data_IF_311117002869
#
_entry.id   IF_311117002869
#
_cell.length_a   1.000
_cell.length_b   1.000
_cell.length_c   1.000
_cell.angle_alpha   90.00
_cell.angle_beta   90.00
_cell.angle_gamma   90.00
#
_symmetry.space_group_name_H-M   'P 1'
#
loop_
_entity.id
_entity.type
_entity.pdbx_description
1 polymer ?
#
# COMPACT_ATOMS: atom_id res chain seq x y z
N UNK A 1 -9.02 -20.44 -38.62
CA UNK A 1 -8.72 -20.72 -37.38
C UNK A 1 -8.10 -20.34 -36.61
N UNK A 2 -9.10 -20.06 -35.22
CA UNK A 2 -9.11 -18.79 -34.08
C UNK A 2 -8.07 -19.61 -33.22
N UNK A 3 -6.79 -18.90 -32.82
CA UNK A 3 -5.61 -19.14 -31.99
C UNK A 3 -5.98 -18.07 -30.88
N UNK A 4 -7.00 -19.19 -29.42
CA UNK A 4 -7.01 -18.58 -28.70
C UNK A 4 -5.64 -17.42 -27.85
N UNK A 5 -6.43 -15.94 -27.84
CA UNK A 5 -5.84 -15.10 -26.77
C UNK A 5 -6.38 -15.77 -25.57
N UNK A 6 -5.26 -16.39 -24.68
CA UNK A 6 -5.67 -16.21 -23.36
C UNK A 6 -5.50 -15.00 -22.67
N UNK A 7 -6.89 -14.29 -22.70
CA UNK A 7 -7.30 -13.52 -21.44
C UNK A 7 -6.71 -13.79 -20.33
N UNK A 8 -5.50 -13.93 -20.00
CA UNK A 8 -5.18 -13.41 -18.30
C UNK A 8 -6.04 -12.61 -18.20
N UNK A 9 -6.70 -12.75 -17.14
CA UNK A 9 -7.51 -11.82 -16.07
C UNK A 9 -6.87 -11.16 -15.73
N UNK A 10 -6.83 -9.60 -16.09
CA UNK A 10 -6.12 -8.29 -15.00
C UNK A 10 -6.79 -8.40 -13.66
N UNK A 11 -6.19 -9.46 -12.98
CA UNK A 11 -6.49 -9.06 -11.03
C UNK A 11 -6.86 -7.83 -11.25
N UNK A 12 -7.59 -7.95 -10.21
CA UNK A 12 -8.45 -6.44 -9.39
C UNK A 12 -6.93 -6.05 -8.29
N UNK A 13 -5.87 -5.33 -9.15
CA UNK A 13 -4.56 -5.19 -8.20
C UNK A 13 -4.84 -4.23 -7.36
N UNK A 14 -5.80 -4.09 -6.23
CA UNK A 14 -5.56 -3.13 -5.13
C UNK A 14 -4.33 -2.77 -4.65
N UNK A 15 -3.73 -1.71 -4.55
CA UNK A 15 -2.47 -1.40 -3.71
C UNK A 15 -2.32 -0.82 -2.46
N UNK A 16 -2.31 -0.85 -1.47
CA UNK A 16 -2.24 -0.12 -0.44
C UNK A 16 -1.00 0.84 -0.14
N UNK A 17 -1.29 1.93 0.18
CA UNK A 17 0.18 2.81 0.66
C UNK A 17 -0.20 3.21 2.36
N UNK A 18 0.97 2.47 2.40
CA UNK A 18 1.00 2.68 4.01
C UNK A 18 2.34 3.87 3.89
N UNK A 19 1.46 5.26 4.27
CA UNK A 19 2.91 6.16 4.67
C UNK A 19 3.59 5.79 5.43
N UNK A 20 4.75 5.56 5.16
CA UNK A 20 5.71 4.88 6.45
C UNK A 20 6.70 5.94 6.59
N UNK A 21 7.21 5.70 8.14
CA UNK A 21 8.36 6.40 9.01
C UNK A 21 9.96 6.62 8.38
N UNK A 22 9.77 6.64 7.21
CA UNK A 22 11.02 5.98 6.67
C UNK A 22 12.14 7.06 6.53
N UNK A 23 11.68 8.11 6.57
CA UNK A 23 12.28 9.43 6.04
C UNK A 23 12.36 11.00 7.57
N UNK A 24 11.58 10.65 7.79
CA UNK A 24 11.43 11.83 9.07
C UNK A 24 11.72 11.40 10.59
N UNK A 25 11.75 9.81 11.17
CA UNK A 25 12.57 9.38 12.19
C UNK A 25 14.21 9.01 11.89
N UNK A 26 14.70 10.25 12.41
CA UNK A 26 15.69 9.72 12.55
C UNK A 26 16.40 9.61 14.33
N UNK A 27 15.21 9.42 14.50
CA UNK A 27 15.32 8.75 16.10
C UNK A 27 14.50 7.26 16.23
N UNK A 28 15.59 6.57 17.00
CA UNK A 28 15.65 5.09 17.16
C UNK A 28 14.68 4.43 16.64
N UNK A 29 13.22 4.91 17.80
CA UNK A 29 12.63 4.04 17.93
C UNK A 29 11.33 3.97 16.14
N UNK A 30 11.39 4.95 15.53
CA UNK A 30 11.10 5.10 13.94
C UNK A 30 11.66 4.27 13.07
N UNK A 31 12.84 4.27 12.71
CA UNK A 31 14.00 2.89 12.28
C UNK A 31 12.86 1.48 13.05
N UNK A 32 13.42 1.48 14.32
CA UNK A 32 12.70 0.07 14.69
C UNK A 32 11.57 -0.11 14.33
N UNK A 33 10.33 0.55 13.87
CA UNK A 33 9.15 0.51 13.82
C UNK A 33 9.13 0.24 12.72
N UNK A 34 10.05 0.67 11.43
CA UNK A 34 10.70 0.50 9.79
C UNK A 34 10.85 -1.33 9.92
N UNK A 35 11.87 -1.37 10.73
CA UNK A 35 12.61 -2.85 10.16
C UNK A 35 11.41 -3.90 11.05
N UNK A 36 10.41 -3.55 11.93
CA UNK A 36 9.26 -4.05 12.47
C UNK A 36 7.97 -4.40 11.61
N UNK A 37 8.03 -3.80 10.49
CA UNK A 37 7.47 -3.39 8.96
C UNK A 37 7.34 -4.19 8.11
N UNK A 38 8.82 -4.07 7.95
CA UNK A 38 9.41 -5.17 6.81
C UNK A 38 9.52 -6.45 7.24
N UNK A 39 10.04 -6.38 8.57
CA UNK A 39 9.58 -8.43 8.54
C UNK A 39 8.72 -8.73 8.84
N UNK A 40 7.29 -8.23 8.87
CA UNK A 40 6.05 -8.42 9.33
C UNK A 40 5.17 -8.47 7.62
N UNK A 41 5.12 -7.58 6.72
CA UNK A 41 5.29 -7.92 5.75
C UNK A 41 6.02 -8.89 4.64
N UNK A 42 7.02 -9.23 4.89
CA UNK A 42 8.06 -10.19 4.50
C UNK A 42 7.30 -11.67 4.91
N UNK A 43 6.85 -12.01 6.61
CA UNK A 43 5.92 -12.69 6.60
C UNK A 43 4.61 -13.06 5.95
N UNK A 44 3.52 -11.81 5.67
CA UNK A 44 2.61 -12.01 5.35
C UNK A 44 2.77 -12.32 3.80
N UNK A 45 3.91 -11.89 2.76
CA UNK A 45 3.96 -12.54 1.74
C UNK A 45 4.49 -13.49 1.38
N UNK A 46 5.40 -14.53 2.23
CA UNK A 46 5.55 -15.64 2.65
C UNK A 46 4.89 -16.83 2.47
N UNK A 47 3.34 -16.31 3.60
CA UNK A 47 2.36 -16.85 3.66
C UNK A 47 1.46 -17.04 2.47
N UNK A 48 1.22 -15.94 1.50
CA UNK A 48 0.71 -15.59 0.08
C UNK A 48 -0.86 -14.65 1.05
N UNK A 49 -0.47 -14.13 2.10
CA UNK A 49 -2.19 -13.59 2.48
C UNK A 49 -1.85 -12.27 2.35
N UNK A 50 -0.18 -11.17 1.37
CA UNK A 50 -0.21 -10.75 0.63
C UNK A 50 0.43 -11.05 -0.74
N UNK A 51 0.64 -10.31 -2.06
CA UNK A 51 1.30 -11.28 -3.12
C UNK A 51 2.52 -10.04 -3.15
N UNK A 52 2.67 -8.91 -2.82
CA UNK A 52 4.10 -8.39 -2.55
C UNK A 52 4.24 -7.26 -1.76
N UNK A 53 4.96 -6.55 -1.36
CA UNK A 53 5.07 -5.43 -0.84
C UNK A 53 6.44 -4.97 -1.16
N UNK A 54 6.81 -3.34 -1.25
CA UNK A 54 7.49 -2.64 -2.08
C UNK A 54 7.92 -1.03 -0.92
N UNK A 55 8.97 -1.22 -0.48
CA UNK A 55 9.48 0.18 0.20
C UNK A 55 9.81 1.31 -0.87
N UNK A 56 9.10 2.51 -0.83
CA UNK A 56 9.49 3.77 -1.58
C UNK A 56 10.14 4.97 -0.97
N UNK A 57 11.00 5.49 -1.11
CA UNK A 57 11.26 6.39 -0.73
C UNK A 57 11.80 7.73 -1.86
N UNK A 58 11.29 8.84 -1.50
CA UNK A 58 11.39 9.89 -2.27
C UNK A 58 12.26 10.77 -1.82
N UNK A 59 12.79 11.65 -3.19
CA UNK A 59 13.48 12.53 -2.50
C UNK A 59 13.01 13.41 -1.83
N UNK A 60 13.65 14.50 -1.07
CA UNK A 60 12.55 15.57 -0.39
C UNK A 60 12.03 16.68 -1.64
N UNK A 61 10.08 16.26 -1.01
CA UNK A 61 9.27 16.88 -2.19
C UNK A 61 8.74 18.03 -2.29
N UNK A 62 9.25 19.00 -0.85
CA UNK A 62 8.78 20.09 -0.02
C UNK A 62 7.46 20.03 0.27
N UNK A 63 6.91 18.51 0.53
CA UNK A 63 5.62 18.03 1.34
C UNK A 63 5.94 16.81 2.63
N UNK A 64 4.81 16.85 3.02
CA UNK A 64 4.58 15.56 4.19
C UNK A 64 4.73 14.37 3.60
N UNK A 65 4.88 14.04 2.58
CA UNK A 65 5.12 12.67 1.64
C UNK A 65 6.75 12.23 1.46
N UNK A 66 7.75 11.62 2.00
CA UNK A 66 8.67 11.40 2.19
C UNK A 66 9.09 10.14 1.79
N UNK A 67 7.72 9.05 2.12
CA UNK A 67 7.76 7.70 2.23
C UNK A 67 6.69 7.06 1.96
N UNK A 68 6.63 5.66 1.14
CA UNK A 68 5.61 4.94 1.30
C UNK A 68 6.12 3.27 1.23
N UNK A 69 5.25 2.70 1.56
CA UNK A 69 5.35 0.84 1.49
C UNK A 69 4.66 0.39 0.80
N UNK A 70 4.15 0.21 -0.73
CA UNK A 70 3.32 -0.22 -1.38
C UNK A 70 2.97 -1.54 -1.13
N UNK A 71 1.75 -2.38 -0.18
CA UNK A 71 1.17 -3.28 -0.54
C UNK A 71 0.49 -3.53 -1.57
N UNK A 72 0.83 -5.10 -2.22
CA UNK A 72 -0.21 -5.54 -3.62
C UNK A 72 -0.91 -6.72 -2.72
N UNK A 73 -2.26 -6.83 -3.36
CA UNK A 73 -3.16 -7.90 -3.14
C UNK A 73 -4.07 -7.43 -4.11
N UNK A 74 -5.04 -9.10 -3.43
CA UNK A 74 -6.77 -8.97 -3.99
C UNK A 74 -7.44 -8.19 -2.96
N UNK A 75 -8.52 -7.61 -3.25
CA UNK A 75 -9.21 -6.72 -2.15
C UNK A 75 -9.49 -7.27 -1.39
N UNK A 76 -9.96 -8.56 -1.32
CA UNK A 76 -10.43 -9.24 0.31
C UNK A 76 -9.19 -9.59 0.64
N UNK A 77 -7.73 -9.45 0.24
CA UNK A 77 -6.15 -9.94 0.73
C UNK A 77 -5.91 -8.40 1.58
N UNK A 78 -6.22 -7.22 0.97
CA UNK A 78 -6.28 -6.04 1.94
C UNK A 78 -7.03 -5.66 2.55
N UNK A 79 -7.95 -6.11 2.70
CA UNK A 79 -9.44 -5.42 3.15
C UNK A 79 -9.30 -6.96 4.42
N UNK A 80 -8.55 -7.80 4.24
CA UNK A 80 -8.59 -9.00 5.64
C UNK A 80 -6.89 -8.24 6.22
N UNK A 81 -6.25 -7.60 5.57
CA UNK A 81 -4.90 -7.12 6.13
C UNK A 81 -5.44 -6.02 7.07
N UNK A 82 -6.26 -5.13 6.67
CA UNK A 82 -6.64 -3.60 7.09
C UNK A 82 -7.75 -4.23 8.59
N UNK A 83 -8.18 -5.25 8.67
CA UNK A 83 -8.78 -5.27 9.74
C UNK A 83 -7.84 -6.46 10.86
N UNK A 84 -6.49 -7.15 10.80
CA UNK A 84 -5.86 -7.78 11.16
C UNK A 84 -5.42 -6.92 12.63
N UNK A 85 -5.28 -7.41 13.94
CA UNK A 85 -5.45 -6.43 15.09
C UNK A 85 -3.82 -6.14 15.28
N UNK A 86 -3.11 -7.04 14.56
CA UNK A 86 -1.44 -7.18 14.32
C UNK A 86 -1.22 -5.84 13.85
N UNK A 87 -1.81 -5.89 12.87
CA UNK A 87 -1.51 -4.61 11.27
C UNK A 87 -2.34 -3.26 12.59
N UNK A 88 -3.21 -3.15 12.90
CA UNK A 88 -3.76 -2.04 13.33
C UNK A 88 -2.88 -1.71 14.56
N UNK A 89 -2.53 -2.51 15.81
CA UNK A 89 -1.11 -1.88 16.34
C UNK A 89 -0.20 -2.33 15.61
N UNK A 90 0.40 -2.57 15.07
CA UNK A 90 1.61 -1.67 14.22
C UNK A 90 1.40 -0.14 13.68
N UNK A 91 -0.20 -0.46 13.19
CA UNK A 91 -0.66 1.24 13.01
C UNK A 91 -0.34 2.62 13.64
N UNK A 92 -0.64 1.74 15.26
CA UNK A 92 -1.07 2.65 16.45
C UNK A 92 0.16 2.80 16.72
N UNK A 93 1.19 2.15 16.92
CA UNK A 93 2.50 2.55 17.39
C UNK A 93 3.35 3.13 16.60
N UNK A 94 3.33 3.26 14.86
CA UNK A 94 3.66 4.40 14.32
C UNK A 94 2.92 5.58 13.98
N UNK A 95 1.41 5.51 14.10
CA UNK A 95 0.68 6.88 14.06
C UNK A 95 1.30 7.93 15.38
N UNK A 96 1.94 6.87 16.63
CA UNK A 96 2.66 8.10 17.56
C UNK A 96 3.72 8.35 17.31
N UNK A 97 4.73 7.69 16.59
CA UNK A 97 6.29 7.69 16.60
C UNK A 97 6.11 8.56 15.15
N UNK A 98 5.46 8.56 14.16
CA UNK A 98 5.25 9.28 12.96
C UNK A 98 4.40 9.89 12.67
N UNK A 99 4.69 11.34 12.27
CA UNK A 99 3.26 12.70 11.63
C UNK A 99 3.18 11.94 10.09
N UNK A 100 2.26 12.62 10.16
CA UNK A 100 1.27 12.39 8.68
C UNK A 100 1.20 10.88 8.11
N UNK A 101 1.40 9.94 9.04
CA UNK A 101 0.91 8.64 8.88
C UNK A 101 0.07 8.18 8.31
N UNK A 102 -0.46 6.96 7.20
CA UNK A 102 -2.10 7.13 6.44
C UNK A 102 -1.92 5.85 6.02
N UNK A 103 -3.17 5.11 6.19
CA UNK A 103 -3.48 4.03 4.98
C UNK A 103 -4.14 4.32 4.29
N UNK A 104 -3.70 4.28 2.81
CA UNK A 104 -4.67 4.59 1.51
C UNK A 104 -4.65 3.43 0.54
N UNK A 105 -5.88 3.32 -0.01
CA UNK A 105 -6.17 2.59 -1.50
C UNK A 105 -5.51 3.27 -2.32
N UNK A 106 -4.56 2.59 -3.05
CA UNK A 106 -4.58 2.49 -3.96
C UNK A 106 -4.88 2.14 -5.13
N UNK A 107 -4.86 2.31 -6.55
CA UNK A 107 -5.53 1.56 -7.64
C UNK A 107 -4.57 1.94 -8.92
N UNK A 108 -4.32 0.67 -9.21
CA UNK A 108 -2.65 0.46 -10.09
C UNK A 108 -3.76 -0.13 -11.72
N UNK A 109 -3.42 0.09 -12.89
CA UNK A 109 -3.62 -0.87 -14.19
C UNK A 109 -5.39 -0.74 -14.38
N UNK A 110 -5.92 -1.30 -14.48
CA UNK A 110 -7.48 -1.69 -14.96
C UNK A 110 -8.15 -0.74 -14.01
N UNK A 111 -7.81 -0.83 -13.07
CA UNK A 111 -8.31 0.29 -11.86
C UNK A 111 -8.17 1.65 -12.11
N UNK A 112 -7.14 2.05 -12.25
CA UNK A 112 -7.06 3.13 -12.51
C UNK A 112 -7.63 4.08 -13.54
N UNK A 113 -7.46 3.16 -14.39
CA UNK A 113 -8.79 3.58 -16.02
C UNK A 113 -10.18 3.57 -15.26
N UNK A 114 -10.78 2.83 -14.85
CA UNK A 114 -11.97 2.82 -13.91
C UNK A 114 -12.39 4.31 -13.31
N UNK A 115 -11.35 4.64 -12.32
CA UNK A 115 -11.45 5.50 -11.31
C UNK A 115 -11.44 6.99 -11.81
N UNK A 116 -10.51 6.73 -13.15
CA UNK A 116 -10.35 8.14 -13.53
C UNK A 116 -11.50 8.26 -14.86
N UNK A 117 -11.76 7.31 -15.67
CA UNK A 117 -13.25 7.53 -16.34
C UNK A 117 -14.52 7.71 -15.49
N UNK A 118 -14.40 8.07 -14.07
CA UNK A 118 -15.79 8.33 -12.89
C UNK A 118 -15.39 9.80 -13.05
N UNK A 119 -14.23 10.18 -12.35
CA UNK A 119 -13.76 11.65 -12.28
C UNK A 119 -13.87 12.41 -13.50
N UNK A 120 -13.93 12.03 -14.47
CA UNK A 120 -14.36 12.65 -15.77
C UNK A 120 -16.22 12.63 -15.89
N UNK A 121 -16.72 11.78 -15.45
CA UNK A 121 -18.63 11.70 -15.66
C UNK A 121 -18.86 12.67 -14.61
N UNK A 122 -17.88 13.02 -13.50
CA UNK A 122 -18.62 14.09 -12.51
C UNK A 122 -18.21 15.50 -12.95
N UNK A 123 -17.06 15.08 -13.24
CA UNK A 123 -16.59 17.30 -13.96
C UNK A 123 -17.46 17.34 -15.09
N UNK A 124 -18.17 16.41 -15.54
CA UNK A 124 -19.12 16.97 -17.23
C UNK A 124 -20.68 16.87 -16.64
N UNK A 125 -20.69 16.62 -15.51
CA UNK A 125 -22.40 17.13 -14.36
C UNK A 125 -22.45 18.46 -14.48
#
# INVERSE_FOLDING_TARGET
>A
MASLVRHHQLGEHHAQITRDCGTLAIEEQGLSIFGQSLEYYGALQSKGAIESFEPVIFNPTGGDLNGIILIRGSLDQLDALKREDRFIDLMMRAAHSCEGLGVNDAYLEGELQNRTGRCTQIINQ
#
